data_IF_430241249946
#
_entry.id   IF_430241249946
#
_cell.length_a   1.000
_cell.length_b   1.000
_cell.length_c   1.000
_cell.angle_alpha   90.00
_cell.angle_beta   90.00
_cell.angle_gamma   90.00
#
_symmetry.space_group_name_H-M   'P 1'
#
loop_
_entity.id
_entity.type
_entity.pdbx_description
1 polymer ?
#
# COMPACT_ATOMS: atom_id res chain seq x y z
N UNK A 1 12.06 9.56 -30.23
CA UNK A 1 11.49 8.33 -29.24
C UNK A 1 12.34 6.95 -30.16
N UNK A 2 12.74 6.18 -29.43
CA UNK A 2 12.84 4.70 -30.26
C UNK A 2 11.85 3.47 -29.71
N UNK A 3 11.90 2.53 -30.75
CA UNK A 3 10.82 1.85 -30.41
C UNK A 3 10.61 1.53 -29.13
N UNK A 4 12.01 0.85 -28.79
CA UNK A 4 12.38 0.64 -26.98
C UNK A 4 11.62 1.51 -26.37
N UNK A 5 11.83 2.50 -26.25
CA UNK A 5 11.50 3.53 -25.63
C UNK A 5 10.23 3.87 -24.98
N UNK A 6 9.19 3.60 -26.52
CA UNK A 6 7.83 3.16 -26.81
C UNK A 6 7.10 2.05 -26.00
N UNK A 7 7.56 1.01 -26.01
CA UNK A 7 7.43 0.15 -26.20
C UNK A 7 7.39 -0.56 -24.37
N UNK A 8 8.12 0.45 -23.77
CA UNK A 8 8.55 0.62 -22.10
C UNK A 8 7.28 1.74 -21.85
N UNK A 9 6.92 2.64 -21.96
CA UNK A 9 6.34 3.47 -21.99
C UNK A 9 4.74 3.03 -22.14
N UNK A 10 4.30 2.47 -23.16
CA UNK A 10 3.05 1.81 -23.21
C UNK A 10 2.82 0.54 -22.62
N UNK A 11 3.71 -0.35 -22.25
CA UNK A 11 4.33 -1.23 -20.79
C UNK A 11 3.79 -0.49 -19.69
N UNK A 12 4.02 0.53 -18.84
CA UNK A 12 3.92 1.32 -17.77
C UNK A 12 2.50 1.30 -18.09
N UNK A 13 1.91 2.46 -18.90
CA UNK A 13 0.53 2.58 -19.29
C UNK A 13 -0.27 1.55 -19.00
N UNK A 14 -0.23 0.60 -19.29
CA UNK A 14 -1.09 -0.69 -19.16
C UNK A 14 -1.10 -0.97 -18.23
N UNK A 15 0.37 -1.11 -16.67
CA UNK A 15 0.16 -1.45 -15.79
C UNK A 15 -0.42 -0.34 -15.00
N UNK A 16 -0.73 1.05 -15.07
CA UNK A 16 -0.74 1.76 -14.05
C UNK A 16 -2.32 1.93 -14.57
N UNK A 17 -3.17 1.29 -15.76
CA UNK A 17 -4.48 1.38 -16.18
C UNK A 17 -4.92 0.14 -15.38
N UNK A 18 -4.14 -0.93 -15.14
CA UNK A 18 -4.79 -2.13 -14.90
C UNK A 18 -4.30 -2.21 -13.23
N UNK A 19 -3.65 -1.25 -12.68
CA UNK A 19 -3.52 -0.82 -11.55
C UNK A 19 -4.85 0.20 -11.02
N UNK A 20 -5.09 0.69 -11.18
CA UNK A 20 -6.58 2.01 -11.31
C UNK A 20 -7.56 1.37 -11.62
N UNK A 21 -7.71 0.10 -12.20
CA UNK A 21 -8.95 -0.22 -12.18
C UNK A 21 -9.07 -1.63 -11.36
N UNK A 22 -7.86 -2.28 -11.23
CA UNK A 22 -8.03 -3.87 -10.16
C UNK A 22 -6.90 -3.42 -9.39
N UNK A 23 -6.69 -2.63 -8.12
CA UNK A 23 -5.58 -2.57 -7.32
C UNK A 23 -5.89 -3.75 -6.11
N UNK A 24 -6.40 -4.36 -6.26
CA UNK A 24 -6.94 -5.53 -5.57
C UNK A 24 -5.52 -6.79 -5.29
N UNK A 25 -5.09 -7.05 -6.50
CA UNK A 25 -3.69 -8.10 -6.19
C UNK A 25 -2.65 -7.70 -5.83
N UNK A 26 -2.72 -6.12 -5.59
CA UNK A 26 -1.64 -5.35 -5.45
C UNK A 26 -1.85 -5.19 -3.25
N UNK A 27 -2.70 -5.01 -3.19
CA UNK A 27 -3.31 -4.75 -1.35
C UNK A 27 -3.33 -6.23 -0.86
N UNK A 28 -4.24 -7.01 -1.80
CA UNK A 28 -4.18 -8.44 -0.92
C UNK A 28 -2.10 -8.94 -0.75
N UNK A 29 -1.33 -9.12 -1.78
CA UNK A 29 0.18 -9.17 -1.70
C UNK A 29 0.74 -8.09 -0.46
N UNK A 30 0.23 -7.28 -0.78
CA UNK A 30 1.06 -6.26 0.52
C UNK A 30 0.40 -6.34 2.18
N UNK A 31 -1.14 -6.50 2.40
CA UNK A 31 -1.60 -6.86 3.18
C UNK A 31 -0.86 -7.73 4.55
N UNK A 32 -0.56 -8.50 4.52
CA UNK A 32 0.31 -9.16 4.89
C UNK A 32 1.49 -8.28 6.30
N UNK A 33 1.95 -7.81 5.00
CA UNK A 33 3.46 -7.20 5.56
C UNK A 33 3.00 -5.93 6.29
N UNK A 34 2.16 -5.53 5.37
CA UNK A 34 1.38 -3.78 6.02
C UNK A 34 0.81 -4.39 7.49
N UNK A 35 -0.12 -5.31 7.69
CA UNK A 35 -1.03 -5.53 8.97
C UNK A 35 0.53 -6.25 9.74
N UNK A 36 1.65 -6.30 9.48
CA UNK A 36 2.72 -6.97 10.45
C UNK A 36 2.85 -5.80 10.96
N UNK A 37 3.13 -4.63 10.40
CA UNK A 37 4.07 -3.46 10.29
C UNK A 37 3.27 -2.50 11.13
N UNK A 38 1.84 -2.51 11.18
CA UNK A 38 0.99 -1.49 11.72
C UNK A 38 0.36 -2.47 13.21
N UNK A 39 0.94 -3.95 13.04
CA UNK A 39 0.89 -4.71 14.64
C UNK A 39 1.79 -4.10 15.76
N UNK A 40 3.01 -4.18 14.60
CA UNK A 40 4.09 -3.68 15.75
C UNK A 40 4.36 -2.05 16.14
N UNK A 41 3.69 -1.41 15.26
CA UNK A 41 4.20 0.11 15.36
C UNK A 41 2.84 0.54 16.17
N UNK A 42 1.61 0.18 16.37
CA UNK A 42 0.56 0.42 17.38
C UNK A 42 1.19 -0.50 18.50
N UNK A 43 1.69 -1.52 18.86
CA UNK A 43 2.42 -2.12 20.10
C UNK A 43 3.59 -1.39 20.71
N UNK A 44 4.17 -0.61 19.45
CA UNK A 44 5.66 0.24 20.33
C UNK A 44 4.93 1.80 20.36
N UNK A 45 4.10 2.06 19.81
CA UNK A 45 3.23 3.67 20.30
C UNK A 45 3.25 3.91 21.72
N UNK A 46 3.68 4.56 22.54
CA UNK A 46 3.36 4.76 24.39
C UNK A 46 1.67 4.90 24.06
N UNK A 47 1.38 3.79 25.40
CA UNK A 47 0.45 4.52 25.55
C UNK A 47 0.00 5.35 26.73
N UNK A 48 -0.59 6.36 26.29
CA UNK A 48 -0.51 7.62 27.21
C UNK A 48 -1.77 7.31 27.90
N UNK A 49 -2.16 6.92 29.09
CA UNK A 49 -3.50 6.47 30.09
C UNK A 49 -4.32 7.27 30.40
N UNK A 50 -4.46 8.70 29.65
CA UNK A 50 -5.45 9.83 30.18
C UNK A 50 -6.23 9.84 29.24
N UNK A 51 -6.23 9.01 28.40
CA UNK A 51 -8.23 9.00 27.92
C UNK A 51 -8.84 7.98 28.23
N UNK A 52 -9.13 7.44 29.55
CA UNK A 52 -9.95 6.82 30.17
C UNK A 52 -10.91 7.19 31.31
N UNK A 53 -10.75 8.52 31.07
CA UNK A 53 -12.08 9.57 31.95
C UNK A 53 -12.53 10.16 31.18
N UNK A 54 -14.12 9.45 30.94
CA UNK A 54 -15.03 9.85 30.34
C UNK A 54 -16.01 8.99 29.54
N UNK A 55 -16.29 7.66 30.43
CA UNK A 55 -18.15 6.98 30.57
C UNK A 55 -17.82 6.32 31.49
#
# INVERSE_FOLDING_TARGET
>A
MNLRELLMVMLLVVLLILLGVYPQPILDTSYSAVSTIQKWFSAAAPVYPEMSIGM
#
